data_IF_122891478448
#
_entry.id   IF_122891478448
#
_cell.length_a   1.000
_cell.length_b   1.000
_cell.length_c   1.000
_cell.angle_alpha   90.00
_cell.angle_beta   90.00
_cell.angle_gamma   90.00
#
_symmetry.space_group_name_H-M   'P 1'
#
loop_
_entity.id
_entity.type
_entity.pdbx_description
1 polymer ?
#
# COMPACT_ATOMS: atom_id res chain seq x y z
N UNK A 1 -18.26 7.03 -6.48
CA UNK A 1 -17.84 7.78 -7.35
C UNK A 1 -16.71 7.31 -8.08
N UNK A 2 -16.15 7.18 -9.03
CA UNK A 2 -15.03 6.84 -9.45
C UNK A 2 -14.13 7.64 -9.42
N UNK A 3 -13.25 7.21 -8.51
CA UNK A 3 -11.87 8.15 -8.47
C UNK A 3 -11.43 8.56 -10.17
N UNK A 4 -11.39 9.60 -10.52
CA UNK A 4 -10.74 10.17 -11.52
C UNK A 4 -9.37 9.03 -11.93
N UNK A 5 -9.12 8.63 -12.91
CA UNK A 5 -7.36 8.07 -13.09
C UNK A 5 -6.31 8.66 -12.91
N UNK A 6 -6.55 10.29 -13.04
CA UNK A 6 -5.62 10.89 -13.18
C UNK A 6 -5.67 11.40 -11.58
N UNK A 7 -6.49 11.41 -10.72
CA UNK A 7 -6.28 11.44 -9.18
C UNK A 7 -5.88 10.31 -8.63
N UNK A 8 -6.21 9.02 -9.46
CA UNK A 8 -5.76 7.60 -8.44
C UNK A 8 -4.09 7.31 -9.06
N UNK A 9 -3.48 7.89 -10.20
CA UNK A 9 -2.19 7.92 -10.53
C UNK A 9 -1.58 9.15 -9.69
N UNK A 10 -1.88 10.09 -9.72
CA UNK A 10 -1.66 11.21 -8.63
C UNK A 10 -0.94 10.94 -7.33
N UNK A 11 -2.06 10.38 -6.85
CA UNK A 11 -2.03 9.85 -5.39
C UNK A 11 -1.19 8.41 -5.03
N UNK A 12 -0.73 7.70 -6.50
CA UNK A 12 -0.09 6.61 -5.74
C UNK A 12 1.47 7.43 -6.36
N UNK A 13 1.56 8.39 -7.43
CA UNK A 13 3.07 8.64 -7.88
C UNK A 13 3.57 9.82 -6.73
N UNK A 14 2.28 10.37 -5.60
CA UNK A 14 2.60 11.28 -4.25
C UNK A 14 3.28 10.25 -3.21
N UNK A 15 2.33 9.03 -3.10
CA UNK A 15 2.88 8.12 -2.37
C UNK A 15 4.22 7.39 -2.39
N UNK A 16 4.33 6.83 -3.47
CA UNK A 16 5.79 6.58 -3.87
C UNK A 16 6.93 6.91 -3.60
N UNK A 17 6.67 8.64 -3.83
CA UNK A 17 7.49 9.78 -3.81
C UNK A 17 7.67 9.96 -2.46
N UNK A 18 6.86 9.69 -1.54
CA UNK A 18 7.07 9.69 -0.01
C UNK A 18 7.99 8.98 0.73
N UNK A 19 7.49 7.23 0.31
CA UNK A 19 8.32 6.14 0.56
C UNK A 19 9.62 6.35 0.30
N UNK A 20 9.67 6.40 -1.08
CA UNK A 20 11.45 6.83 -1.36
C UNK A 20 12.16 7.68 -0.01
N UNK A 21 11.94 8.88 0.08
CA UNK A 21 12.00 9.66 0.82
C UNK A 21 12.42 9.44 2.51
N UNK A 22 11.25 8.48 2.24
CA UNK A 22 11.43 8.26 3.77
C UNK A 22 12.33 7.14 4.23
N UNK A 23 12.40 6.53 3.36
CA UNK A 23 13.53 5.25 3.13
C UNK A 23 14.81 5.55 3.47
N UNK A 24 15.12 6.90 2.62
CA UNK A 24 16.36 7.35 2.33
C UNK A 24 16.48 7.95 3.75
N UNK A 25 15.89 8.00 5.07
CA UNK A 25 16.17 8.64 6.09
C UNK A 25 16.42 7.58 7.29
N UNK A 26 16.59 6.50 6.79
CA UNK A 26 16.66 5.20 7.67
C UNK A 26 18.03 5.11 8.08
N UNK A 27 19.18 5.14 7.53
CA UNK A 27 20.47 5.51 7.43
C UNK A 27 20.88 4.42 7.73
N UNK A 28 21.69 4.21 8.52
CA UNK A 28 22.35 2.83 9.26
C UNK A 28 21.38 1.32 9.93
N UNK A 29 19.81 2.51 10.50
CA UNK A 29 19.29 1.48 11.49
C UNK A 29 18.23 0.76 10.71
N UNK A 30 18.54 -0.43 9.70
CA UNK A 30 18.02 -1.25 9.04
C UNK A 30 17.23 -2.49 9.91
N UNK A 31 18.31 -2.73 11.10
CA UNK A 31 18.34 -3.65 11.75
C UNK A 31 17.38 -3.48 12.85
N UNK A 32 16.62 -2.33 13.15
CA UNK A 32 15.86 -1.52 14.24
C UNK A 32 14.53 -2.29 13.58
N UNK A 33 13.81 -2.22 15.20
CA UNK A 33 12.42 -2.74 15.57
C UNK A 33 11.41 -1.60 14.94
N UNK A 34 10.46 -2.26 13.79
CA UNK A 34 9.47 -1.49 13.27
C UNK A 34 7.70 -1.95 13.36
N UNK A 35 7.45 -3.14 12.89
CA UNK A 35 5.96 -3.15 12.87
C UNK A 35 6.10 -4.65 13.28
N UNK A 36 5.29 -5.15 14.24
CA UNK A 36 5.22 -6.20 14.70
C UNK A 36 6.47 -6.93 15.06
N UNK A 37 6.59 -7.89 14.45
CA UNK A 37 8.02 -8.75 13.86
C UNK A 37 8.72 -8.32 12.89
N UNK A 38 8.57 -7.42 12.21
CA UNK A 38 9.51 -6.86 11.49
C UNK A 38 10.45 -5.80 11.55
N UNK A 39 11.67 -6.06 11.10
CA UNK A 39 12.49 -4.59 11.39
C UNK A 39 12.46 -3.73 10.46
N UNK A 40 13.24 -2.68 10.27
CA UNK A 40 13.52 -1.68 9.37
C UNK A 40 13.27 -1.97 7.72
N UNK A 41 13.79 -2.66 7.67
CA UNK A 41 14.67 -3.67 6.25
C UNK A 41 13.15 -4.52 5.83
N UNK A 42 12.73 -5.32 6.96
CA UNK A 42 11.82 -5.81 6.52
C UNK A 42 10.31 -5.41 5.98
N UNK A 43 10.08 -4.26 7.30
CA UNK A 43 9.22 -3.16 6.21
C UNK A 43 9.21 -2.60 5.01
N UNK A 44 10.24 -2.15 4.68
CA UNK A 44 10.88 -1.15 3.49
C UNK A 44 10.70 -2.56 2.50
N UNK A 45 11.30 -3.24 2.68
CA UNK A 45 10.87 -4.66 1.92
C UNK A 45 9.32 -5.08 1.20
N UNK A 46 8.52 -4.96 2.56
CA UNK A 46 6.86 -5.62 2.19
C UNK A 46 6.58 -4.23 1.36
N UNK A 47 6.86 -3.09 2.02
CA UNK A 47 6.65 -1.75 1.55
C UNK A 47 6.63 -2.01 -0.14
N UNK A 48 7.99 -2.08 -0.41
CA UNK A 48 8.12 -2.24 -1.83
C UNK A 48 7.70 -3.12 -2.65
N UNK A 49 6.84 -3.93 -2.19
CA UNK A 49 6.23 -4.94 -2.81
C UNK A 49 4.60 -4.22 -3.20
N UNK A 50 4.48 -3.26 -3.06
CA UNK A 50 2.98 -2.20 -3.69
C UNK A 50 3.60 -1.52 -4.58
N UNK A 51 4.94 -1.55 -5.01
CA UNK A 51 5.60 -1.61 -6.43
C UNK A 51 5.70 -2.34 -7.36
N UNK A 52 6.40 -3.24 -6.86
CA UNK A 52 7.16 -4.52 -7.43
C UNK A 52 5.74 -5.28 -8.21
N UNK A 53 4.39 -5.39 -7.56
CA UNK A 53 3.40 -6.16 -7.55
C UNK A 53 2.56 -5.26 -8.90
N UNK A 54 2.67 -3.91 -9.26
CA UNK A 54 2.16 -3.82 -10.00
C UNK A 54 2.70 -3.70 -11.23
N UNK A 55 4.61 -3.69 -11.38
CA UNK A 55 5.08 -3.73 -12.36
C UNK A 55 4.95 -5.25 -12.91
N UNK A 56 5.07 -5.92 -11.57
CA UNK A 56 4.70 -7.86 -12.17
C UNK A 56 3.36 -7.64 -12.65
N UNK A 57 2.21 -7.47 -12.52
CA UNK A 57 1.20 -7.76 -12.55
C UNK A 57 0.82 -7.05 -13.87
N UNK A 58 1.34 -6.05 -14.20
CA UNK A 58 1.28 -5.14 -15.75
C UNK A 58 1.30 -5.78 -16.74
N UNK A 59 2.28 -7.10 -16.69
CA UNK A 59 2.97 -8.00 -17.27
C UNK A 59 2.60 -8.90 -17.67
N UNK A 60 1.01 -9.33 -17.02
CA UNK A 60 0.37 -10.61 -16.81
C UNK A 60 -1.30 -10.28 -17.58
N UNK A 61 -1.36 -10.16 -18.66
CA UNK A 61 -2.83 -9.99 -18.86
C UNK A 61 -3.83 -10.68 -18.68
N UNK A 62 -4.97 -9.98 -17.57
CA UNK A 62 -6.17 -10.91 -17.54
C UNK A 62 -7.01 -10.77 -18.82
N UNK A 63 -7.64 -12.14 -19.12
CA UNK A 63 -9.01 -11.95 -19.70
C UNK A 63 -10.60 -11.67 -19.76
N UNK A 64 -10.71 -11.46 -17.94
CA UNK A 64 -11.85 -10.67 -17.98
C UNK A 64 -11.58 -9.83 -16.50
N UNK A 65 -12.84 -9.46 -16.36
CA UNK A 65 -12.58 -9.09 -14.41
C UNK A 65 -13.15 -9.83 -13.48
N UNK A 66 -12.59 -10.55 -12.62
CA UNK A 66 -12.74 -11.28 -11.81
C UNK A 66 -12.80 -10.66 -10.71
N UNK A 67 -12.22 -9.54 -10.10
CA UNK A 67 -12.56 -8.39 -9.15
C UNK A 67 -12.38 -7.03 -9.03
N UNK A 68 -13.42 -6.03 -9.48
CA UNK A 68 -13.84 -5.29 -9.74
C UNK A 68 -13.99 -4.23 -9.02
N UNK A 69 -12.97 -3.70 -7.82
CA UNK A 69 -12.76 -3.11 -7.02
C UNK A 69 -11.64 -3.42 -5.92
N UNK A 70 -11.21 -1.93 -5.28
CA UNK A 70 -10.14 -1.85 -4.46
C UNK A 70 -10.29 -2.71 -2.72
N UNK A 71 -11.99 -2.94 -2.33
CA UNK A 71 -12.48 -3.00 -2.01
C UNK A 71 -12.68 -4.75 -1.54
N UNK A 72 -13.10 -5.10 -2.95
CA UNK A 72 -13.30 -6.80 -3.14
C UNK A 72 -12.02 -7.15 -3.51
N UNK A 73 -10.97 -6.82 -3.43
CA UNK A 73 -9.81 -7.46 -3.64
C UNK A 73 -9.05 -7.04 -2.12
N UNK A 74 -9.19 -6.35 -0.87
CA UNK A 74 -8.90 -6.45 0.39
C UNK A 74 -9.63 -7.41 0.79
N UNK A 75 -11.01 -7.71 0.57
CA UNK A 75 -11.97 -8.42 1.07
C UNK A 75 -11.59 -10.20 0.63
N UNK A 76 -11.32 -10.05 -0.81
CA UNK A 76 -10.70 -11.54 -1.06
C UNK A 76 -9.19 -11.66 -0.65
N UNK A 77 -8.15 -11.09 -0.44
CA UNK A 77 -6.99 -11.56 0.20
C UNK A 77 -7.05 -11.31 1.45
N UNK A 78 -8.13 -10.74 2.05
CA UNK A 78 -8.05 -11.09 3.73
C UNK A 78 -7.21 -12.01 4.31
N UNK A 79 -7.38 -13.45 4.07
CA UNK A 79 -6.88 -14.99 4.55
C UNK A 79 -5.37 -14.67 4.31
N UNK A 80 -5.17 -14.44 3.05
CA UNK A 80 -4.13 -14.39 2.64
C UNK A 80 -2.78 -12.88 3.34
N UNK A 81 -3.31 -12.20 3.87
CA UNK A 81 -3.25 -11.06 4.62
C UNK A 81 -2.97 -11.61 5.92
N UNK A 82 -3.74 -12.15 6.32
CA UNK A 82 -3.58 -12.72 7.81
C UNK A 82 -2.26 -14.15 7.98
N UNK A 83 -2.12 -14.51 7.25
CA UNK A 83 -1.10 -15.45 6.74
C UNK A 83 0.08 -15.01 7.34
N UNK A 84 0.82 -15.77 8.79
CA UNK A 84 1.96 -15.76 9.11
C UNK A 84 3.35 -15.72 8.06
N UNK A 85 3.08 -16.40 6.57
CA UNK A 85 4.07 -15.83 5.74
C UNK A 85 4.13 -14.98 5.31
N UNK A 86 3.27 -13.67 5.31
CA UNK A 86 3.35 -12.76 4.93
C UNK A 86 4.38 -11.82 5.84
N UNK A 87 5.00 -12.24 7.37
CA UNK A 87 6.39 -11.57 7.40
C UNK A 87 7.44 -12.28 6.93
N UNK A 88 7.33 -13.21 6.88
CA UNK A 88 8.56 -14.22 5.77
C UNK A 88 8.71 -13.57 4.60
N UNK A 89 7.57 -13.13 4.03
CA UNK A 89 7.74 -12.56 2.87
C UNK A 89 8.53 -11.10 2.94
N UNK A 90 7.83 -10.41 4.03
CA UNK A 90 8.82 -9.05 4.10
C UNK A 90 9.98 -9.25 4.20
N UNK A 91 10.87 -10.53 5.30
CA UNK A 91 12.16 -10.75 5.63
C UNK A 91 12.74 -10.75 4.05
N UNK A 92 12.17 -11.67 3.18
CA UNK A 92 12.74 -12.09 1.66
C UNK A 92 12.55 -10.95 1.08
N UNK A 93 11.75 -9.85 0.78
CA UNK A 93 11.82 -8.49 -0.41
C UNK A 93 12.54 -7.57 0.99
N UNK A 94 12.75 -7.43 1.82
CA UNK A 94 13.62 -7.17 2.62
C UNK A 94 15.23 -7.11 2.54
N UNK A 95 15.53 -8.52 2.01
CA UNK A 95 16.60 -9.12 1.58
C UNK A 95 17.35 -8.76 0.28
N UNK A 96 15.79 -9.08 -0.54
CA UNK A 96 16.50 -8.71 -2.32
C UNK A 96 16.61 -7.59 -2.42
N UNK A 97 16.78 -6.44 -1.70
CA UNK A 97 16.68 -4.98 -1.81
C UNK A 97 18.16 -4.62 -1.53
N UNK A 98 19.17 -5.75 -1.36
CA UNK A 98 20.44 -5.93 -1.32
C UNK A 98 21.25 -4.96 -0.41
N UNK A 99 22.73 -4.74 -0.35
CA UNK A 99 23.37 -3.58 0.49
C UNK A 99 23.42 -2.13 0.74
N UNK A 100 22.31 -2.01 -0.77
CA UNK A 100 21.59 -0.24 -0.50
C UNK A 100 20.07 -0.30 -0.61
N UNK A 101 19.63 -0.63 0.05
CA UNK A 101 18.24 -0.42 0.02
C UNK A 101 16.79 0.66 -0.07
N UNK A 102 18.11 1.60 0.20
CA UNK A 102 17.50 2.81 0.20
C UNK A 102 17.55 3.11 -1.66
N UNK A 103 18.81 2.96 -1.95
CA UNK A 103 18.86 3.03 -3.36
C UNK A 103 17.66 2.29 -4.22
N UNK A 104 18.07 0.52 -3.88
CA UNK A 104 16.75 0.03 -4.15
C UNK A 104 15.82 0.29 -4.36
N UNK A 105 15.04 0.93 -3.15
CA UNK A 105 13.59 1.27 -3.17
C UNK A 105 13.51 2.92 -4.31
N UNK A 106 14.31 3.54 -4.61
CA UNK A 106 14.30 4.33 -5.28
C UNK A 106 14.66 3.98 -6.94
N UNK A 107 15.52 3.24 -6.75
CA UNK A 107 15.49 2.54 -8.40
C UNK A 107 13.73 1.75 -8.90
N UNK A 108 13.56 1.13 -8.16
CA UNK A 108 11.96 0.59 -8.37
C UNK A 108 10.95 1.55 -7.96
N UNK A 109 10.91 2.79 -7.69
CA UNK A 109 9.73 3.49 -7.78
C UNK A 109 10.13 4.30 -9.41
N UNK A 110 11.69 4.70 -9.86
CA UNK A 110 11.99 4.70 -11.26
C UNK A 110 11.17 4.14 -12.19
N UNK A 111 11.78 2.89 -11.86
CA UNK A 111 11.25 2.14 -13.01
C UNK A 111 9.50 2.13 -13.09
N UNK A 112 8.50 2.23 -11.86
CA UNK A 112 7.31 1.93 -11.75
C UNK A 112 6.81 3.32 -11.87
N UNK A 113 7.33 4.74 -11.58
CA UNK A 113 6.37 5.48 -12.31
C UNK A 113 6.02 5.91 -13.36
N UNK A 114 7.21 6.00 -14.06
CA UNK A 114 6.44 5.69 -15.42
C UNK A 114 5.70 4.85 -16.35
N UNK A 115 5.91 3.56 -16.13
CA UNK A 115 5.32 2.53 -16.78
C UNK A 115 3.48 2.89 -16.23
N UNK A 116 2.93 3.20 -14.99
CA UNK A 116 1.89 3.74 -14.62
C UNK A 116 1.55 5.23 -15.04
N UNK A 117 2.56 5.62 -15.57
CA UNK A 117 2.12 7.00 -16.21
C UNK A 117 2.07 7.11 -17.63
N UNK A 118 2.21 6.06 -18.07
CA UNK A 118 2.02 5.57 -19.70
C UNK A 118 0.72 4.99 -19.98
N UNK A 119 -0.25 4.73 -18.66
CA UNK A 119 -1.36 4.11 -18.80
C UNK A 119 -2.62 4.66 -18.70
N UNK A 120 -3.63 4.46 -19.39
CA UNK A 120 -5.01 4.75 -19.01
C UNK A 120 -5.84 3.89 -18.09
N UNK A 121 -5.84 3.07 -16.95
CA UNK A 121 -6.19 2.55 -16.03
C UNK A 121 -6.97 1.19 -16.33
N UNK A 122 -7.48 1.43 -17.72
CA UNK A 122 -8.10 0.06 -18.63
C UNK A 122 -7.58 -0.83 -18.96
N UNK A 123 -6.24 -1.04 -18.27
CA UNK A 123 -5.13 -2.37 -18.66
C UNK A 123 -6.08 -3.81 -17.57
N UNK A 124 -6.06 -4.83 -17.91
CA UNK A 124 -6.33 -5.71 -17.38
C UNK A 124 -5.00 -6.63 -17.05
N UNK A 125 -5.03 -6.74 -15.57
CA UNK A 125 -3.60 -7.23 -15.18
C UNK A 125 -4.50 -8.74 -14.21
N UNK A 126 -3.33 -9.85 -14.05
CA UNK A 126 -3.88 -10.88 -12.55
C UNK A 126 -3.17 -10.76 -11.99
N UNK A 127 -3.71 -10.13 -10.82
CA UNK A 127 -3.78 -10.22 -9.24
C UNK A 127 -3.87 -11.89 -8.72
N UNK A 128 -3.26 -11.85 -7.72
CA UNK A 128 -3.29 -12.97 -6.28
C UNK A 128 -5.08 -13.38 -6.26
N UNK A 129 -5.50 -12.18 -6.53
CA UNK A 129 -6.86 -12.45 -6.25
C UNK A 129 -7.78 -12.58 -7.53
N UNK A 130 -7.40 -12.09 -8.62
CA UNK A 130 -7.70 -12.51 -9.85
C UNK A 130 -7.94 -11.80 -10.95
N UNK A 131 -8.29 -11.76 -12.31
CA UNK A 131 -8.07 -10.27 -12.96
C UNK A 131 -9.09 -9.08 -12.45
N UNK A 132 -8.20 -8.17 -12.54
CA UNK A 132 -8.62 -6.58 -12.10
C UNK A 132 -8.23 -5.43 -13.14
N UNK A 133 -9.44 -4.53 -13.49
CA UNK A 133 -8.23 -3.15 -13.78
C UNK A 133 -7.62 -2.66 -13.11
N UNK A 134 -6.42 -1.89 -13.57
CA UNK A 134 -4.87 -1.08 -13.52
C UNK A 134 -6.38 0.10 -12.65
N UNK A 135 -7.01 0.56 -13.00
CA UNK A 135 -7.54 1.59 -12.15
C UNK A 135 -8.46 0.93 -11.02
N UNK A 136 -9.01 -0.16 -10.70
CA UNK A 136 -8.98 -0.98 -9.29
C UNK A 136 -8.12 -1.66 -8.32
N UNK A 137 -6.86 -1.73 -9.13
CA UNK A 137 -6.01 -2.25 -8.42
C UNK A 137 -4.87 -1.31 -7.80
N UNK A 138 -4.71 -0.17 -8.53
CA UNK A 138 -3.70 1.00 -7.94
C UNK A 138 -4.32 1.53 -6.62
N UNK A 139 -5.38 1.85 -6.81
CA UNK A 139 -5.84 2.43 -4.92
C UNK A 139 -5.60 1.56 -4.21
N UNK A 140 -5.47 0.36 -4.58
CA UNK A 140 -5.06 -0.83 -3.05
C UNK A 140 -3.33 -0.60 -2.76
N UNK A 141 -2.43 -0.32 -3.74
CA UNK A 141 -0.96 -0.03 -4.08
C UNK A 141 -0.61 1.23 -2.89
N UNK A 142 -1.45 2.17 -3.33
CA UNK A 142 -1.33 3.37 -2.85
C UNK A 142 -1.77 3.45 -1.41
N UNK A 143 -3.13 2.73 -0.91
CA UNK A 143 -3.11 2.27 0.61
C UNK A 143 -2.20 1.88 0.98
N UNK A 144 -1.68 0.40 0.88
CA UNK A 144 -0.23 -0.02 1.42
C UNK A 144 0.68 0.93 1.28
N UNK A 145 0.87 1.94 0.18
CA UNK A 145 2.63 2.38 0.51
C UNK A 145 1.82 3.39 1.70
N UNK A 146 1.24 4.56 1.47
CA UNK A 146 0.81 5.14 2.58
C UNK A 146 0.77 4.60 3.99
N UNK A 147 -0.07 3.82 4.17
CA UNK A 147 -0.11 3.20 5.75
C UNK A 147 1.53 2.87 6.26
N UNK A 148 1.86 1.54 4.99
CA UNK A 148 3.53 1.43 5.70
C UNK A 148 4.68 2.46 5.71
N UNK A 149 4.49 3.03 4.59
CA UNK A 149 5.39 4.40 4.78
C UNK A 149 5.00 5.61 6.01
N UNK A 150 3.88 5.28 6.60
CA UNK A 150 3.21 5.99 8.17
C UNK A 150 3.83 4.92 9.29
N UNK A 151 3.58 3.91 8.75
CA UNK A 151 4.27 2.85 9.77
C UNK A 151 6.20 2.76 9.87
N UNK A 152 6.87 3.18 8.69
CA UNK A 152 8.33 3.60 8.45
C UNK A 152 8.66 4.41 8.90
N UNK A 153 7.41 6.05 9.33
CA UNK A 153 8.07 7.33 9.87
C UNK A 153 8.19 6.86 11.04
N UNK A 154 6.77 6.58 11.58
CA UNK A 154 6.76 6.28 13.00
C UNK A 154 7.53 5.55 13.96
N UNK A 155 8.77 4.26 13.25
CA UNK A 155 9.57 3.65 13.83
C UNK A 155 11.13 4.46 13.23
N UNK A 156 11.23 5.57 12.80
CA UNK A 156 12.14 6.38 12.39
C UNK A 156 12.11 7.37 13.17
N UNK A 157 10.73 7.55 13.99
CA UNK A 157 11.04 9.29 14.91
C UNK A 157 10.69 10.51 13.38
N UNK A 158 10.31 10.37 12.18
CA UNK A 158 10.35 11.07 11.58
C UNK A 158 8.85 11.51 11.29
N UNK A 159 8.50 12.81 10.62
CA UNK A 159 7.26 13.46 10.74
C UNK A 159 6.21 12.83 9.96
N UNK A 160 5.14 12.67 9.95
CA UNK A 160 3.90 12.00 9.65
C UNK A 160 3.23 13.23 8.41
N UNK A 161 4.42 13.19 7.01
CA UNK A 161 4.29 14.10 6.29
C UNK A 161 3.40 13.22 5.15
N UNK A 162 1.78 12.81 5.84
CA UNK A 162 1.28 12.00 4.57
C UNK A 162 1.05 12.66 3.07
N UNK A 163 1.21 12.75 1.75
CA UNK A 163 0.73 13.35 0.80
C UNK A 163 -1.05 13.26 0.81
N UNK A 164 -1.88 14.67 0.52
CA UNK A 164 -3.22 14.57 0.98
C UNK A 164 -3.26 14.26 -0.35
N UNK A 165 -3.00 13.67 -1.58
CA UNK A 165 -3.62 12.85 -2.37
C UNK A 165 -3.86 11.40 -2.08
N UNK A 166 -2.62 10.37 -1.74
CA UNK A 166 -2.52 9.47 -0.71
C UNK A 166 -3.19 9.13 -0.03
N UNK A 167 -3.51 10.39 1.39
CA UNK A 167 -4.26 10.62 2.18
C UNK A 167 -5.76 10.59 1.95
N UNK A 168 -6.17 11.23 1.11
CA UNK A 168 -7.37 11.22 0.52
C UNK A 168 -7.80 9.62 -0.17
N UNK A 169 -7.19 9.31 -0.97
CA UNK A 169 -7.54 7.78 -1.48
C UNK A 169 -7.50 6.87 -0.64
N UNK A 170 -6.59 6.48 0.54
CA UNK A 170 -6.57 5.73 1.42
C UNK A 170 -7.73 5.87 2.62
N UNK A 171 -8.06 7.28 2.83
CA UNK A 171 -8.86 7.01 3.56
C UNK A 171 -10.59 7.09 3.20
N UNK A 172 -10.60 7.46 1.85
CA UNK A 172 -11.93 6.43 1.08
C UNK A 172 -11.85 5.35 0.87
N UNK A 173 -11.02 4.60 0.66
CA UNK A 173 -11.23 3.11 0.96
C UNK A 173 -11.60 2.86 2.24
N UNK A 174 -10.50 3.32 3.39
CA UNK A 174 -10.96 2.65 4.71
C UNK A 174 -12.36 3.15 5.12
N UNK A 175 -13.13 4.39 4.50
CA UNK A 175 -14.31 4.48 4.61
C UNK A 175 -15.09 3.59 3.81
N UNK A 176 -15.04 2.79 2.70
CA UNK A 176 -15.93 1.76 1.84
C UNK A 176 -15.63 0.53 2.62
N UNK A 177 -14.52 0.18 2.99
CA UNK A 177 -14.28 -0.95 4.06
C UNK A 177 -15.14 -1.11 5.49
N UNK A 178 -15.09 0.20 6.15
CA UNK A 178 -15.54 0.10 6.85
C UNK A 178 -17.77 -0.08 6.88
N UNK A 179 -17.80 0.78 6.15
CA UNK A 179 -19.37 0.56 5.32
C UNK A 179 -19.35 -1.17 5.15
N UNK A 180 -18.68 -1.61 4.42
CA UNK A 180 -18.65 -3.02 4.09
C UNK A 180 -18.89 -3.95 5.13
N UNK A 181 -17.75 -3.88 6.14
CA UNK A 181 -18.05 -4.83 7.40
C UNK A 181 -19.29 -4.18 8.32
N UNK A 182 -20.06 -3.13 8.37
CA UNK A 182 -20.74 -2.74 9.05
C UNK A 182 -19.63 -2.03 10.54
N UNK A 183 -19.16 -1.77 10.59
CA UNK A 183 -18.43 -0.77 11.31
C UNK A 183 -17.90 0.67 11.03
N UNK A 184 -19.28 1.57 10.37
CA UNK A 184 -19.16 2.69 10.11
C UNK A 184 -19.52 3.52 11.16
N UNK A 185 -20.38 3.38 12.34
CA UNK A 185 -21.07 3.83 13.35
C UNK A 185 -19.65 4.37 14.08
N UNK A 186 -19.14 3.20 14.25
CA UNK A 186 -17.61 3.29 15.54
C UNK A 186 -16.90 4.06 15.19
N UNK A 187 -16.40 3.87 13.59
CA UNK A 187 -15.86 4.77 13.10
C UNK A 187 -15.84 6.27 12.81
N UNK A 188 -17.08 6.56 12.72
CA UNK A 188 -17.73 7.60 12.81
C UNK A 188 -17.63 8.50 13.89
N UNK A 189 -17.87 8.01 15.00
CA UNK A 189 -18.05 8.42 16.54
C UNK A 189 -16.47 8.75 16.82
N UNK A 190 -15.36 7.43 16.27
CA UNK A 190 -14.21 7.91 16.69
C UNK A 190 -13.36 9.22 16.00
N UNK A 191 -14.20 9.29 14.65
CA UNK A 191 -12.84 10.43 14.04
C UNK A 191 -13.53 11.43 14.31
N UNK A 192 -14.72 10.91 14.88
CA UNK A 192 -15.51 12.67 15.14
C UNK A 192 -15.14 12.68 16.85
N UNK A 193 -14.42 12.49 17.80
CA UNK A 193 -14.15 12.61 18.77
C UNK A 193 -15.09 12.17 20.14
N UNK A 194 -16.18 11.59 19.84
CA UNK A 194 -17.43 11.05 20.81
C UNK A 194 -16.79 9.99 21.20
N UNK A 195 -15.87 9.02 20.67
CA UNK A 195 -15.93 7.60 21.48
C UNK A 195 -14.10 7.47 20.79
N UNK A 196 -13.27 6.05 21.81
CA UNK A 196 -12.36 5.77 21.43
C UNK A 196 -12.47 4.42 20.74
N UNK A 197 -11.57 4.41 19.42
CA UNK A 197 -11.59 2.67 18.72
C UNK A 197 -11.44 1.68 19.94
N UNK A 198 -11.89 0.23 20.07
CA UNK A 198 -11.64 -0.59 20.78
C UNK A 198 -10.47 -0.82 20.36
N UNK A 199 -9.46 -1.93 21.11
CA UNK A 199 -7.85 -2.42 21.46
C UNK A 199 -8.12 -3.39 20.06
N UNK A 200 -7.42 -3.47 19.26
CA UNK A 200 -7.29 -4.47 17.82
C UNK A 200 -8.41 -3.79 16.48
N UNK A 201 -8.78 -2.92 16.51
CA UNK A 201 -9.74 -2.06 15.59
C UNK A 201 -8.95 -2.24 14.22
N UNK A 202 -9.81 -2.94 13.20
CA UNK A 202 -9.04 -2.76 11.78
C UNK A 202 -10.58 -2.79 11.09
N UNK A 203 -10.11 -2.05 9.76
CA UNK A 203 -11.26 -2.33 8.54
C UNK A 203 -10.79 -3.62 7.52
N UNK A 204 -9.51 -3.55 7.80
CA UNK A 204 -8.79 -4.37 7.12
C UNK A 204 -9.15 -6.12 7.48
#
# INVERSE_FOLDING_TARGET
MDVAWDDSRRAFADAARWFVRTAALVGDGWSRPALGEWDVRALVGHTSRSLLTVEAYLARPAAIVEVGSARDYFRATRAAAADPAVAARGRDAGAALGSDPAAAVAEIAGRVLPLVEARDGAELLTTIAGGMRLADYLPTRTFELAVHTADLATALGAPLDVPATAASQALRLVADLAVSEGVAGPLLLALTGRTGLPAGFSVL
#
